data_IF_054647719304
#
_entry.id   IF_054647719304
#
_cell.length_a   1.000
_cell.length_b   1.000
_cell.length_c   1.000
_cell.angle_alpha   90.00
_cell.angle_beta   90.00
_cell.angle_gamma   90.00
#
_symmetry.space_group_name_H-M   'P 1'
#
loop_
_entity.id
_entity.type
_entity.pdbx_description
1 polymer ?
#
# COMPACT_ATOMS: atom_id res chain seq x y z
N UNK A 1 4.80 -10.75 0.13
CA UNK A 1 4.76 -12.15 -0.24
C UNK A 1 4.06 -11.78 -1.35
N UNK A 2 4.63 -13.08 -2.34
CA UNK A 2 4.01 -13.23 -3.73
C UNK A 2 2.76 -13.95 -3.79
N UNK A 3 1.80 -12.64 -4.85
CA UNK A 3 0.35 -13.56 -5.12
C UNK A 3 0.20 -12.91 -6.57
N UNK A 4 -0.48 -14.15 -7.60
CA UNK A 4 -0.58 -14.60 -8.38
C UNK A 4 -2.14 -14.05 -9.22
N UNK A 5 -1.67 -13.22 -10.16
CA UNK A 5 -2.74 -12.65 -11.01
C UNK A 5 -3.09 -12.73 -12.30
N UNK A 6 -4.39 -12.74 -12.97
CA UNK A 6 -4.50 -13.15 -14.35
C UNK A 6 -4.61 -11.38 -14.91
N UNK A 7 -4.16 -10.98 -15.84
CA UNK A 7 -3.89 -9.98 -16.68
C UNK A 7 -5.18 -10.30 -17.74
N UNK A 8 -5.41 -9.51 -18.39
CA UNK A 8 -6.63 -9.21 -19.41
C UNK A 8 -6.02 -9.62 -20.15
N UNK A 9 -7.07 -10.42 -21.16
CA UNK A 9 -6.93 -11.20 -22.75
C UNK A 9 -4.81 -11.31 -22.89
N UNK A 10 -4.85 -11.95 -23.22
CA UNK A 10 -3.45 -11.96 -23.95
C UNK A 10 -1.76 -11.44 -23.07
N UNK A 11 -2.13 -10.85 -21.99
CA UNK A 11 -1.68 -10.42 -21.34
C UNK A 11 -0.51 -10.97 -20.29
N UNK A 12 -0.83 -12.39 -20.01
CA UNK A 12 -0.55 -13.62 -19.10
C UNK A 12 -0.55 -13.08 -18.01
N UNK A 13 0.09 -13.68 -17.20
CA UNK A 13 -0.01 -14.06 -15.95
C UNK A 13 0.76 -12.87 -14.86
N UNK A 14 0.68 -12.57 -13.73
CA UNK A 14 1.25 -11.87 -12.97
C UNK A 14 1.53 -11.83 -11.85
N UNK A 15 2.75 -11.95 -11.48
CA UNK A 15 2.96 -11.79 -9.85
C UNK A 15 3.71 -11.12 -9.00
N UNK A 16 2.66 -10.68 -8.27
CA UNK A 16 3.12 -9.33 -7.34
C UNK A 16 3.37 -9.72 -6.27
N UNK A 17 4.79 -8.66 -5.28
CA UNK A 17 4.65 -8.77 -3.68
C UNK A 17 3.67 -8.08 -3.62
N UNK A 18 2.92 -7.88 -2.02
CA UNK A 18 2.22 -7.21 -1.48
C UNK A 18 2.88 -6.33 -0.65
N UNK A 19 4.50 -6.12 -0.40
CA UNK A 19 5.07 -4.64 -0.10
C UNK A 19 5.28 -3.72 -0.75
N UNK A 20 5.15 -4.45 -2.30
CA UNK A 20 5.08 -2.90 -3.36
C UNK A 20 4.49 -2.63 -4.09
N UNK A 21 2.92 -2.96 -3.41
CA UNK A 21 1.16 -2.38 -3.81
C UNK A 21 1.38 -0.89 -3.15
N UNK A 22 1.20 0.31 -4.01
CA UNK A 22 0.73 1.23 -3.24
C UNK A 22 -0.28 2.01 -3.30
N UNK A 23 -1.33 1.56 -4.13
CA UNK A 23 -3.13 1.71 -4.45
C UNK A 23 -3.66 0.90 -5.19
N UNK A 24 -4.38 0.43 -4.82
CA UNK A 24 -6.08 -0.43 -5.79
C UNK A 24 -6.65 0.36 -5.95
N UNK A 25 -7.39 0.45 -7.22
CA UNK A 25 -8.48 1.66 -7.93
C UNK A 25 -8.79 0.80 -9.14
N UNK A 26 -10.07 1.31 -9.64
CA UNK A 26 -10.98 0.81 -10.67
C UNK A 26 -10.55 1.20 -12.02
N UNK A 27 -10.05 0.25 -12.90
CA UNK A 27 -9.75 1.47 -14.40
C UNK A 27 -10.86 2.63 -14.81
N UNK A 28 -10.61 3.47 -15.41
CA UNK A 28 -11.29 4.71 -15.89
C UNK A 28 -12.15 4.05 -16.93
N UNK A 29 -13.02 3.62 -17.37
CA UNK A 29 -14.34 2.24 -18.01
C UNK A 29 -13.87 2.27 -19.79
N UNK A 30 -14.08 1.23 -20.40
CA UNK A 30 -15.16 0.88 -21.29
C UNK A 30 -15.60 -0.57 -21.54
N UNK A 31 -15.09 -1.69 -21.00
CA UNK A 31 -15.36 -2.64 -21.33
C UNK A 31 -16.36 -3.16 -19.92
N UNK A 32 -17.71 -3.93 -20.50
CA UNK A 32 -18.67 -4.77 -19.60
C UNK A 32 -18.02 -5.16 -18.69
N UNK A 33 -16.81 -5.56 -18.48
CA UNK A 33 -15.77 -6.50 -17.81
C UNK A 33 -15.07 -5.25 -16.86
N UNK A 34 -15.94 -6.19 -15.28
CA UNK A 34 -14.96 -4.89 -14.08
C UNK A 34 -13.11 -5.21 -13.79
N UNK A 35 -12.28 -3.92 -14.28
CA UNK A 35 -10.62 -4.25 -14.04
C UNK A 35 -10.33 -3.59 -13.13
N UNK A 36 -10.00 -4.16 -12.74
CA UNK A 36 -8.77 -3.67 -11.48
C UNK A 36 -7.23 -3.03 -11.72
N UNK A 37 -7.05 -1.93 -11.35
CA UNK A 37 -5.76 -1.06 -11.48
C UNK A 37 -4.57 -1.21 -10.17
N UNK A 38 -3.80 -2.31 -10.30
CA UNK A 38 -2.83 -2.02 -9.34
C UNK A 38 -1.66 -1.66 -9.62
N UNK A 39 -1.58 -0.38 -8.77
CA UNK A 39 -0.02 0.85 -8.78
C UNK A 39 0.94 -0.01 -7.81
N UNK A 40 1.84 0.15 -8.30
CA UNK A 40 3.34 -0.61 -7.42
C UNK A 40 4.18 0.72 -7.51
N UNK A 41 5.39 0.48 -6.41
CA UNK A 41 6.35 1.27 -6.63
C UNK A 41 7.66 0.06 -6.08
N UNK A 42 8.90 -0.05 -6.97
CA UNK A 42 9.48 -0.61 -6.73
C UNK A 42 10.58 -0.26 -7.47
N UNK A 43 11.65 -0.06 -6.98
CA UNK A 43 13.36 0.56 -7.51
C UNK A 43 13.03 1.85 -7.93
N UNK A 44 12.41 2.61 -7.51
CA UNK A 44 12.06 3.80 -7.89
C UNK A 44 10.80 4.08 -8.80
N UNK A 45 10.52 3.17 -9.52
CA UNK A 45 9.69 3.18 -10.74
C UNK A 45 8.06 3.17 -10.05
N UNK A 46 7.09 3.77 -11.04
CA UNK A 46 6.23 3.59 -10.45
C UNK A 46 5.25 2.83 -12.02
N UNK A 47 4.87 1.88 -11.13
CA UNK A 47 4.14 0.58 -12.55
C UNK A 47 2.38 0.21 -12.22
N UNK A 48 1.53 0.37 -13.39
CA UNK A 48 0.43 0.17 -13.41
C UNK A 48 0.31 -1.11 -14.02
N UNK A 49 -0.12 -2.29 -13.45
CA UNK A 49 -0.93 -3.47 -13.72
C UNK A 49 -2.50 -3.27 -13.50
N UNK A 50 -2.98 -3.90 -14.73
CA UNK A 50 -3.73 -4.02 -14.95
C UNK A 50 -4.58 -5.78 -14.55
N UNK A 51 -5.51 -5.65 -13.74
CA UNK A 51 -6.02 -7.47 -13.43
C UNK A 51 -7.43 -7.65 -13.57
N UNK A 52 -7.43 -8.41 -14.38
CA UNK A 52 -9.11 -9.20 -14.73
C UNK A 52 -10.19 -10.19 -13.45
N UNK A 53 -9.85 -9.07 -12.28
CA UNK A 53 -10.51 -9.51 -11.51
C UNK A 53 -11.56 -8.09 -10.28
N UNK A 54 -12.43 -8.29 -10.10
CA UNK A 54 -13.45 -7.28 -9.23
C UNK A 54 -11.88 -7.01 -8.18
N UNK A 55 -12.23 -5.69 -7.75
CA UNK A 55 -11.26 -4.87 -6.58
C UNK A 55 -11.32 -5.55 -5.47
N UNK A 56 -12.18 -6.20 -4.65
CA UNK A 56 -12.79 -6.49 -3.45
C UNK A 56 -12.01 -7.93 -3.60
N UNK A 57 -11.73 -8.65 -4.54
CA UNK A 57 -11.30 -10.12 -4.83
C UNK A 57 -9.93 -9.72 -4.61
N UNK A 58 -9.25 -8.81 -5.23
CA UNK A 58 -7.47 -8.12 -5.33
C UNK A 58 -7.00 -7.90 -3.78
N UNK A 59 -8.13 -6.74 -3.22
CA UNK A 59 -7.56 -6.52 -2.11
C UNK A 59 -7.69 -8.13 -0.98
N UNK A 60 -8.70 -8.32 -1.00
CA UNK A 60 -8.31 -9.58 0.14
C UNK A 60 -7.35 -10.70 0.06
N UNK A 61 -7.21 -10.90 -1.82
CA UNK A 61 -6.02 -11.22 -1.47
C UNK A 61 -4.70 -11.17 -1.32
N UNK A 62 -4.60 -9.80 -1.22
CA UNK A 62 -3.13 -9.20 -0.83
C UNK A 62 -2.80 -8.95 0.77
N UNK A 63 -4.30 -8.68 1.37
CA UNK A 63 -4.36 -9.09 2.70
C UNK A 63 -4.21 -9.89 3.27
N UNK A 64 -4.62 -11.13 2.63
CA UNK A 64 -4.28 -12.42 2.84
C UNK A 64 -2.71 -12.36 3.20
N UNK A 65 -2.25 -11.96 1.86
CA UNK A 65 -0.59 -11.81 2.17
C UNK A 65 0.21 -11.25 2.85
N UNK A 66 -0.31 -10.31 3.73
CA UNK A 66 -0.12 -9.52 5.10
C UNK A 66 -0.14 -8.00 4.53
N UNK A 67 -0.97 -7.73 2.96
CA UNK A 67 -0.99 -6.10 3.10
C UNK A 67 -2.56 -5.45 4.11
N UNK A 68 -2.38 -4.14 4.69
CA UNK A 68 -3.29 -3.59 5.21
C UNK A 68 -3.76 -2.46 4.68
N UNK A 69 -5.22 -2.03 4.39
CA UNK A 69 -5.57 -1.01 3.43
C UNK A 69 -6.24 -0.14 3.86
N UNK A 70 -6.16 0.96 4.01
CA UNK A 70 -7.10 2.26 4.16
C UNK A 70 -8.19 2.25 2.87
N UNK A 71 -9.45 2.38 3.08
CA UNK A 71 -10.66 2.79 1.65
C UNK A 71 -10.88 4.00 1.81
N UNK A 72 -10.33 4.80 0.98
CA UNK A 72 -11.01 6.76 0.67
C UNK A 72 -11.16 6.90 -0.10
N UNK A 73 -11.93 8.04 -0.81
CA UNK A 73 -12.68 8.45 -1.82
C UNK A 73 -12.07 9.46 -2.02
N UNK A 74 -11.43 9.44 -3.74
CA UNK A 74 -10.34 10.63 -4.22
C UNK A 74 -10.97 11.81 -4.23
N UNK A 75 -10.70 13.46 -3.77
CA UNK A 75 -10.93 14.37 -4.25
C UNK A 75 -11.29 14.14 -5.73
N UNK A 76 -12.22 14.84 -5.84
CA UNK A 76 -12.12 15.63 -7.54
C UNK A 76 -13.37 14.39 -8.31
N UNK A 77 -12.97 13.11 -8.01
CA UNK A 77 -14.00 12.39 -9.12
C UNK A 77 -14.42 11.06 -8.17
N UNK A 78 -14.11 11.25 -6.82
CA UNK A 78 -14.98 10.68 -6.50
C UNK A 78 -14.74 8.86 -6.44
N UNK A 79 -13.73 8.22 -6.83
CA UNK A 79 -13.08 7.24 -7.30
C UNK A 79 -12.93 6.57 -5.34
N UNK A 80 -13.09 4.94 -5.15
CA UNK A 80 -12.95 4.37 -4.36
C UNK A 80 -11.74 4.49 -4.79
N UNK A 81 -10.21 4.50 -3.18
CA UNK A 81 -8.68 4.10 -3.57
C UNK A 81 -8.62 3.15 -2.01
N UNK A 82 -7.98 1.94 -2.58
CA UNK A 82 -6.93 1.43 -1.39
C UNK A 82 -5.94 1.68 -1.86
N UNK A 83 -5.12 2.28 -0.42
CA UNK A 83 -4.33 2.67 -0.04
C UNK A 83 -3.77 1.49 0.71
N UNK A 84 -2.28 0.56 0.22
CA UNK A 84 -1.63 0.42 1.09
C UNK A 84 -0.65 1.51 2.52
N UNK A 85 -1.15 0.91 3.49
CA UNK A 85 -0.85 1.08 5.02
C UNK A 85 0.34 1.16 5.22
N UNK A 86 1.54 0.72 4.75
CA UNK A 86 2.84 0.52 4.71
C UNK A 86 3.38 1.22 3.71
N UNK A 87 2.66 2.22 2.48
CA UNK A 87 3.19 2.82 1.40
C UNK A 87 2.80 4.23 1.79
N UNK A 88 2.07 4.52 2.51
CA UNK A 88 1.86 6.06 3.62
C UNK A 88 3.08 6.98 4.22
N UNK A 89 3.51 7.57 3.44
CA UNK A 89 4.92 8.56 4.25
C UNK A 89 3.81 9.67 5.13
N UNK A 90 3.03 10.11 4.65
CA UNK A 90 2.61 10.66 5.51
C UNK A 90 1.10 11.55 5.34
N UNK A 91 -0.01 12.31 6.30
CA UNK A 91 -1.38 12.56 5.65
C UNK A 91 -1.35 14.21 6.56
N UNK A 92 -1.76 14.90 5.52
CA UNK A 92 -1.85 16.64 5.58
C UNK A 92 -2.51 17.20 4.86
N UNK A 93 -3.25 18.36 5.83
CA UNK A 93 -4.47 19.05 4.84
C UNK A 93 -3.68 20.11 4.07
N UNK A 94 -4.44 19.73 2.66
CA UNK A 94 -4.21 21.04 1.45
C UNK A 94 -5.07 21.68 0.93
N UNK A 95 -5.28 22.62 0.88
CA UNK A 95 -6.68 23.69 0.37
C UNK A 95 -7.88 22.99 1.00
N UNK A 96 -8.05 22.82 2.25
CA UNK A 96 -9.00 22.28 3.10
C UNK A 96 -9.16 20.73 3.03
N UNK A 97 -8.74 19.97 1.64
CA UNK A 97 -8.53 18.83 1.94
C UNK A 97 -7.39 17.91 2.51
N UNK A 98 -8.10 16.51 3.43
CA UNK A 98 -6.99 15.85 3.19
C UNK A 98 -5.94 15.39 2.19
N UNK A 99 -5.22 14.74 2.05
CA UNK A 99 -3.84 14.79 1.61
C UNK A 99 -3.03 13.42 2.16
N UNK A 100 -3.26 12.03 1.48
CA UNK A 100 -2.37 11.23 1.40
C UNK A 100 -0.76 10.85 0.70
N UNK A 101 0.19 11.26 0.73
CA UNK A 101 1.26 11.11 0.39
C UNK A 101 2.03 9.72 0.63
N UNK A 102 2.30 8.83 -0.35
CA UNK A 102 3.00 7.50 -0.56
C UNK A 102 4.34 7.33 -1.17
N UNK A 103 4.99 6.14 -1.03
CA UNK A 103 6.35 6.17 -1.32
C UNK A 103 6.55 6.51 -3.26
N UNK A 104 5.14 6.33 -3.92
CA UNK A 104 5.28 6.78 -5.24
C UNK A 104 5.68 8.07 -5.33
N UNK A 105 6.62 8.37 -6.51
CA UNK A 105 6.88 9.08 -6.91
C UNK A 105 6.03 10.28 -8.05
N UNK A 106 6.66 11.63 -7.79
CA UNK A 106 6.29 12.22 -8.99
C UNK A 106 4.37 13.03 -8.72
N UNK A 107 3.52 12.64 -9.71
CA UNK A 107 2.24 13.18 -9.93
C UNK A 107 1.87 11.84 -8.84
N UNK A 108 2.29 10.57 -8.42
CA UNK A 108 1.57 9.48 -8.04
C UNK A 108 1.76 9.27 -6.62
N UNK A 109 2.34 10.38 -6.15
CA UNK A 109 2.83 10.22 -4.68
C UNK A 109 1.67 10.84 -4.16
N UNK A 110 0.91 11.78 -4.22
CA UNK A 110 -0.03 12.19 -3.67
C UNK A 110 -1.56 11.98 -3.97
N UNK A 111 -2.44 11.88 -3.05
CA UNK A 111 -3.89 11.61 -3.33
C UNK A 111 -5.04 12.58 -2.51
N UNK A 112 -5.25 13.93 -2.99
CA UNK A 112 -6.01 14.10 -1.96
C UNK A 112 -7.54 13.88 -1.85
N UNK A 113 -8.26 13.73 -0.73
CA UNK A 113 -9.37 12.81 -0.28
C UNK A 113 -10.64 13.16 0.09
N UNK A 114 -11.79 12.67 0.32
CA UNK A 114 -12.73 13.57 0.28
C UNK A 114 -13.01 13.16 2.19
N UNK A 115 -12.30 12.43 2.76
CA UNK A 115 -12.85 11.95 3.73
C UNK A 115 -11.84 13.13 4.56
N UNK A 116 -11.97 13.50 5.97
CA UNK A 116 -11.35 14.63 7.09
C UNK A 116 -9.64 14.15 7.33
N UNK A 117 -8.73 14.46 8.20
CA UNK A 117 -7.60 14.02 8.71
C UNK A 117 -7.81 13.37 9.34
N UNK A 118 -8.93 13.18 10.54
CA UNK A 118 -8.97 12.65 11.41
C UNK A 118 -9.76 11.55 10.85
N UNK A 119 -10.70 11.61 10.21
CA UNK A 119 -11.14 10.08 9.36
C UNK A 119 -9.71 9.20 9.00
N UNK A 120 -9.03 9.44 8.69
CA UNK A 120 -8.33 8.96 8.48
C UNK A 120 -7.30 8.40 9.42
N UNK A 121 -6.82 9.62 10.20
CA UNK A 121 -6.05 8.41 11.02
C UNK A 121 -7.06 7.47 12.20
N UNK A 122 -8.11 7.88 12.32
CA UNK A 122 -8.86 6.32 12.67
C UNK A 122 -8.73 5.21 12.15
N UNK A 123 -8.93 5.44 11.14
CA UNK A 123 -9.14 4.52 9.80
C UNK A 123 -7.60 3.73 10.12
N UNK A 124 -5.92 4.43 10.08
CA UNK A 124 -5.26 3.88 9.86
C UNK A 124 -4.32 3.33 11.35
N UNK A 125 -5.49 3.63 12.58
CA UNK A 125 -5.30 3.18 14.05
C UNK A 125 -5.99 1.50 14.29
N UNK A 126 -7.26 1.87 13.15
CA UNK A 126 -8.01 0.39 13.46
C UNK A 126 -7.16 -0.91 12.73
N UNK A 127 -6.52 -0.30 11.67
CA UNK A 127 -5.24 -1.37 10.77
C UNK A 127 -4.73 -1.85 11.63
N UNK A 128 -3.75 -1.25 12.03
CA UNK A 128 -2.92 -1.64 13.32
C UNK A 128 -3.72 -2.39 14.76
N UNK A 129 -4.78 -2.47 14.92
CA UNK A 129 -5.21 -3.12 16.15
C UNK A 129 -5.72 -4.54 15.43
N UNK A 130 -5.66 -4.86 14.29
CA UNK A 130 -5.94 -6.21 13.48
C UNK A 130 -4.70 -7.02 12.85
N UNK A 131 -3.30 -6.46 13.41
CA UNK A 131 -2.40 -7.00 12.70
C UNK A 131 -1.74 -7.98 13.72
N UNK A 132 -1.86 -9.38 13.88
CA UNK A 132 -1.29 -10.28 14.51
C UNK A 132 0.16 -9.57 15.13
N UNK A 133 0.47 -9.07 16.47
CA UNK A 133 1.40 -9.01 17.28
C UNK A 133 2.57 -9.64 16.89
N UNK A 134 3.34 -9.42 15.95
CA UNK A 134 4.87 -10.39 16.06
C UNK A 134 5.01 -10.34 16.99
N UNK A 135 5.31 -11.13 18.09
CA UNK A 135 6.15 -11.10 19.06
C UNK A 135 7.55 -10.93 19.07
N UNK A 136 7.99 -9.68 18.80
CA UNK A 136 9.00 -9.20 19.07
C UNK A 136 10.25 -10.05 20.05
N UNK A 137 10.61 -11.72 20.01
CA UNK A 137 11.33 -11.80 21.19
C UNK A 137 12.52 -10.68 21.12
N UNK A 138 12.90 -10.48 22.51
CA UNK A 138 13.59 -9.15 22.54
C UNK A 138 15.38 -10.30 22.30
N UNK A 139 15.44 -10.04 21.40
CA UNK A 139 17.24 -9.83 21.26
C UNK A 139 18.22 -9.38 22.06
N UNK A 140 18.34 -10.38 22.82
CA UNK A 140 19.34 -10.18 23.80
C UNK A 140 20.38 -9.96 23.20
N UNK A 141 20.77 -8.34 23.29
CA UNK A 141 22.48 -7.76 22.65
C UNK A 141 23.31 -8.60 23.43
N UNK A 142 24.06 -9.06 22.55
CA UNK A 142 25.50 -9.60 23.66
C UNK A 142 26.61 -8.41 23.33
N UNK A 143 25.87 -7.67 24.24
CA UNK A 143 27.74 -6.51 24.24
C UNK A 143 28.97 -7.55 24.11
N UNK A 144 29.73 -7.74 23.12
CA UNK A 144 30.84 -8.21 23.64
C UNK A 144 31.96 -6.48 23.76
N UNK A 145 32.25 -6.83 24.79
CA UNK A 145 33.45 -6.25 25.74
C UNK A 145 34.76 -5.80 24.69
N UNK A 146 35.08 -4.54 24.38
CA UNK A 146 36.53 -4.41 23.57
C UNK A 146 37.62 -5.14 24.63
N UNK A 147 38.65 -6.04 23.68
CA UNK A 147 39.23 -6.20 24.45
C UNK A 147 40.41 -5.05 24.61
N UNK A 148 41.35 -4.76 25.88
CA UNK A 148 42.00 -3.67 26.10
C UNK A 148 43.43 -4.39 25.81
N UNK A 149 43.89 -3.90 24.74
CA UNK A 149 45.55 -4.32 24.36
C UNK A 149 46.36 -3.48 25.36
N UNK A 150 46.97 -4.14 26.66
CA UNK A 150 48.06 -3.63 27.11
C UNK A 150 49.31 -3.87 26.44
N UNK A 151 49.86 -3.19 26.07
CA UNK A 151 51.39 -2.78 25.12
C UNK A 151 52.04 -1.81 26.46
N UNK A 152 52.95 -2.33 26.52
CA UNK A 152 54.16 -1.51 27.49
C UNK A 152 55.00 -0.57 26.75
#
# INVERSE_FOLDING_TARGET
>A
MFTKFTRPEGKGSLLLNSDHVVIIFEAQQQTEEQQTVVRTTAGGENINFVVAKPIEEVVSQLSACGAAFIHVNRSGDGRTLFINVDQIVGVYERGGLATIRTTASGTHAEYSVIESIDTIEEMLVKEDATQPSSAVLPVKARFRKPKVASGS
#
